data_IF_086535210809
#
_entry.id   IF_086535210809
#
_cell.length_a   1.000
_cell.length_b   1.000
_cell.length_c   1.000
_cell.angle_alpha   90.00
_cell.angle_beta   90.00
_cell.angle_gamma   90.00
#
_symmetry.space_group_name_H-M   'P 1'
#
loop_
_entity.id
_entity.type
_entity.pdbx_description
1 polymer ?
#
# COMPACT_ATOMS: atom_id res chain seq x y z
N UNK A 1 -8.43 22.39 -16.01
CA UNK A 1 -7.60 20.80 -16.38
C UNK A 1 -8.28 20.40 -15.29
N UNK A 2 -8.81 19.29 -15.03
CA UNK A 2 -9.31 17.78 -14.11
C UNK A 2 -8.33 16.61 -14.65
N UNK A 3 -7.23 16.86 -13.65
CA UNK A 3 -6.32 15.64 -13.77
C UNK A 3 -7.30 14.54 -12.90
N UNK A 4 -7.08 13.46 -13.61
CA UNK A 4 -7.92 11.91 -12.70
C UNK A 4 -7.03 10.81 -13.19
N UNK A 5 -6.30 10.46 -11.69
CA UNK A 5 -6.04 9.66 -11.78
C UNK A 5 -6.00 8.49 -10.74
N UNK A 6 -6.81 7.71 -10.99
CA UNK A 6 -7.88 6.45 -10.03
C UNK A 6 -7.53 5.57 -10.80
N UNK A 7 -6.98 4.50 -10.56
CA UNK A 7 -6.50 2.95 -10.79
C UNK A 7 -7.60 2.33 -11.24
N UNK A 8 -8.30 3.06 -12.46
CA UNK A 8 -9.12 2.25 -13.37
C UNK A 8 -8.96 0.88 -13.40
N UNK A 9 -9.88 0.01 -14.15
CA UNK A 9 -9.96 -1.41 -13.83
C UNK A 9 -9.03 -1.91 -15.35
N UNK A 10 -8.11 -2.51 -15.57
CA UNK A 10 -7.29 -2.72 -16.82
C UNK A 10 -8.47 -3.01 -17.99
N UNK A 11 -8.37 -1.93 -19.04
CA UNK A 11 -9.33 -1.93 -20.11
C UNK A 11 -10.45 -1.36 -20.03
N UNK A 12 -10.89 -0.77 -18.89
CA UNK A 12 -11.46 0.42 -18.57
C UNK A 12 -11.28 1.50 -18.31
N UNK A 13 -11.41 2.50 -19.61
CA UNK A 13 -10.74 4.17 -19.59
C UNK A 13 -11.16 5.27 -19.64
N UNK A 14 -12.66 4.86 -19.78
CA UNK A 14 -13.94 5.92 -19.94
C UNK A 14 -14.75 5.99 -17.83
N UNK A 15 -14.50 7.22 -17.40
CA UNK A 15 -15.17 7.38 -15.81
C UNK A 15 -16.39 7.80 -16.23
N UNK A 16 -17.34 7.17 -16.30
CA UNK A 16 -18.68 8.24 -16.37
C UNK A 16 -19.25 8.43 -14.87
N UNK A 17 -19.74 9.57 -15.26
CA UNK A 17 -20.35 10.67 -14.06
C UNK A 17 -21.60 11.01 -14.39
N UNK A 18 -22.56 11.24 -13.24
CA UNK A 18 -23.79 11.65 -12.94
C UNK A 18 -23.70 12.70 -12.99
N UNK A 19 -24.06 13.65 -14.16
CA UNK A 19 -23.87 15.26 -13.85
C UNK A 19 -25.07 16.04 -13.12
N UNK A 20 -26.49 15.37 -12.62
CA UNK A 20 -27.33 15.79 -11.91
C UNK A 20 -26.78 15.40 -10.71
N UNK A 21 -25.90 14.26 -10.08
CA UNK A 21 -25.74 14.01 -8.80
C UNK A 21 -24.96 15.22 -8.14
N UNK A 22 -23.55 15.61 -9.52
CA UNK A 22 -22.79 16.81 -8.95
C UNK A 22 -23.07 17.90 -9.23
N UNK A 23 -23.96 18.16 -9.68
CA UNK A 23 -24.82 19.71 -9.52
C UNK A 23 -25.78 19.77 -7.94
N UNK A 24 -26.41 18.64 -8.55
CA UNK A 24 -27.57 18.70 -7.26
C UNK A 24 -27.00 18.51 -5.58
N UNK A 25 -26.24 17.55 -5.95
CA UNK A 25 -25.60 17.18 -4.46
C UNK A 25 -24.58 16.99 -3.88
N UNK A 26 -23.91 18.28 -5.41
CA UNK A 26 -22.57 18.80 -4.58
C UNK A 26 -21.12 18.14 -4.57
N UNK A 27 -21.29 17.08 -5.41
CA UNK A 27 -20.11 16.28 -5.36
C UNK A 27 -18.96 16.42 -6.14
N UNK A 28 -17.97 16.59 -5.00
CA UNK A 28 -16.85 17.06 -5.97
C UNK A 28 -15.67 16.16 -6.40
N UNK A 29 -15.20 16.08 -8.05
CA UNK A 29 -14.45 15.17 -8.09
C UNK A 29 -13.36 15.43 -8.22
N UNK A 30 -12.21 15.04 -7.48
CA UNK A 30 -10.81 15.37 -7.52
C UNK A 30 -10.23 14.14 -8.04
N UNK A 31 -9.10 14.54 -8.78
CA UNK A 31 -7.88 13.50 -8.69
C UNK A 31 -6.36 14.15 -7.97
N UNK A 32 -6.01 13.55 -7.63
CA UNK A 32 -4.44 13.01 -6.51
C UNK A 32 -3.61 12.29 -7.60
N UNK A 33 -2.43 13.17 -7.92
CA UNK A 33 -1.25 12.63 -8.50
C UNK A 33 -0.04 12.60 -7.49
N UNK A 34 -0.04 11.34 -6.35
CA UNK A 34 0.73 11.32 -5.74
C UNK A 34 0.85 12.34 -4.37
N UNK A 35 1.76 12.17 -3.42
CA UNK A 35 2.33 13.12 -2.28
C UNK A 35 3.35 14.06 -3.03
N UNK A 36 3.42 15.30 -2.26
CA UNK A 36 4.34 16.25 -2.14
C UNK A 36 5.43 15.70 -1.04
N UNK A 37 6.75 15.88 -0.75
CA UNK A 37 7.89 15.73 0.58
C UNK A 37 6.47 16.43 1.34
N UNK A 38 5.89 17.35 1.28
CA UNK A 38 5.23 18.07 2.99
C UNK A 38 4.38 16.47 3.33
N UNK A 39 3.54 16.04 2.31
CA UNK A 39 2.86 15.34 2.60
C UNK A 39 3.46 13.95 2.98
N UNK A 40 4.33 13.72 2.88
CA UNK A 40 5.00 12.69 3.50
C UNK A 40 5.78 12.96 4.88
N UNK A 41 5.78 14.39 5.35
CA UNK A 41 6.34 14.68 6.71
C UNK A 41 5.49 14.00 7.48
N UNK A 42 4.19 15.26 6.84
CA UNK A 42 2.87 14.93 7.52
C UNK A 42 2.91 13.54 7.66
N UNK A 43 2.97 12.29 7.09
CA UNK A 43 2.26 10.92 7.18
C UNK A 43 3.26 10.31 8.73
N UNK A 44 4.61 10.36 8.25
CA UNK A 44 5.50 10.33 8.92
C UNK A 44 5.10 11.05 10.41
N UNK A 45 4.87 12.28 10.79
CA UNK A 45 4.29 12.54 12.06
C UNK A 45 3.07 12.33 12.63
N UNK A 46 2.20 11.85 11.77
CA UNK A 46 0.92 10.66 12.44
C UNK A 46 1.11 9.52 12.71
N UNK A 47 2.19 8.51 11.51
CA UNK A 47 2.42 7.57 12.37
C UNK A 47 3.89 7.48 13.32
N UNK A 48 4.65 8.16 13.85
CA UNK A 48 5.26 8.59 15.10
C UNK A 48 4.28 9.02 16.14
N UNK A 49 3.21 10.03 15.76
CA UNK A 49 2.45 10.39 16.68
C UNK A 49 1.01 9.09 17.06
N UNK A 50 1.12 7.95 16.78
CA UNK A 50 0.23 6.82 16.95
C UNK A 50 -1.09 7.28 16.04
N UNK A 51 -1.63 7.98 15.39
CA UNK A 51 -2.58 8.79 15.11
C UNK A 51 -2.70 7.44 13.71
N UNK A 52 -1.74 7.67 13.19
CA UNK A 52 -1.71 6.26 12.04
C UNK A 52 -1.00 4.65 12.53
N UNK A 53 -1.31 3.79 12.32
CA UNK A 53 -0.65 2.62 12.74
C UNK A 53 -0.43 1.94 11.64
N UNK A 54 0.68 1.75 11.14
CA UNK A 54 1.29 1.60 9.68
C UNK A 54 1.21 -0.10 9.79
N UNK A 55 1.46 -1.06 11.04
CA UNK A 55 1.43 -2.11 10.93
C UNK A 55 -0.27 -3.37 10.49
N UNK A 56 -0.85 -2.24 10.73
CA UNK A 56 -2.47 -2.87 10.25
C UNK A 56 -2.47 -3.19 8.98
N UNK A 57 -1.67 -2.57 7.88
CA UNK A 57 -1.72 -2.55 6.38
C UNK A 57 -0.40 -3.11 5.77
N UNK A 58 0.31 -4.05 6.57
CA UNK A 58 1.03 -5.13 6.25
C UNK A 58 0.34 -6.31 6.37
N UNK A 59 0.58 -6.87 5.11
CA UNK A 59 -0.25 -8.36 4.99
C UNK A 59 0.93 -9.81 4.57
N UNK A 60 2.11 -9.19 4.31
CA UNK A 60 3.14 -10.35 4.27
C UNK A 60 4.58 -9.57 4.37
N UNK A 61 5.75 -10.78 4.85
CA UNK A 61 6.82 -10.09 5.21
C UNK A 61 7.54 -11.56 4.28
N UNK A 62 8.75 -11.02 3.48
CA UNK A 62 9.69 -12.70 3.35
C UNK A 62 11.13 -11.95 2.70
N UNK A 63 11.79 -12.50 2.14
CA UNK A 63 12.86 -11.90 0.93
C UNK A 63 12.56 -11.99 -0.23
N UNK A 64 13.35 -11.19 -0.87
CA UNK A 64 13.20 -10.27 -2.34
C UNK A 64 12.90 -11.33 -3.25
N UNK A 65 13.26 -12.75 -2.87
CA UNK A 65 13.16 -13.67 -4.09
C UNK A 65 12.13 -14.11 -4.33
N UNK A 66 10.81 -13.52 -3.51
CA UNK A 66 9.67 -13.95 -3.51
C UNK A 66 8.77 -12.79 -4.55
N UNK A 67 9.18 -11.96 -4.86
CA UNK A 67 9.10 -10.43 -5.67
C UNK A 67 7.98 -10.98 -6.84
N UNK A 68 8.52 -12.10 -7.42
CA UNK A 68 7.51 -12.62 -8.58
C UNK A 68 6.22 -13.07 -8.43
N UNK A 69 6.40 -14.21 -6.65
CA UNK A 69 5.07 -14.47 -6.10
C UNK A 69 3.93 -13.05 -5.68
N UNK A 70 4.42 -12.25 -5.35
CA UNK A 70 3.73 -11.64 -4.70
C UNK A 70 3.30 -11.04 -5.60
N UNK A 71 4.01 -10.72 -6.91
CA UNK A 71 3.55 -9.69 -8.25
C UNK A 71 1.97 -10.39 -8.68
N UNK A 72 2.11 -11.55 -8.83
CA UNK A 72 1.27 -13.13 -9.20
C UNK A 72 0.22 -12.38 -8.11
N UNK A 73 0.63 -12.39 -6.54
CA UNK A 73 -1.19 -12.43 -5.76
C UNK A 73 -1.52 -11.43 -6.09
N UNK A 74 -0.62 -10.15 -5.80
CA UNK A 74 -1.60 -8.76 -6.34
C UNK A 74 -2.23 -8.57 -7.77
N UNK A 75 -1.85 -9.43 -8.46
CA UNK A 75 -2.69 -9.47 -9.71
C UNK A 75 -4.25 -10.38 -9.56
N UNK A 76 -4.02 -11.63 -8.94
CA UNK A 76 -4.40 -12.34 -8.82
C UNK A 76 -5.85 -11.46 -7.12
N UNK A 77 -5.36 -10.49 -6.88
CA UNK A 77 -6.37 -9.88 -5.66
C UNK A 77 -6.11 -10.92 -4.51
N UNK A 78 -4.94 -11.45 -4.26
CA UNK A 78 -5.06 -12.54 -2.94
C UNK A 78 -4.28 -11.79 -1.81
N UNK A 79 -3.54 -10.48 -1.65
CA UNK A 79 -2.71 -9.83 -0.68
C UNK A 79 -3.80 -8.89 -0.65
N UNK A 80 -4.58 -8.55 0.29
CA UNK A 80 -5.07 -7.08 0.82
C UNK A 80 -4.28 -6.05 1.83
N UNK A 81 -3.56 -5.38 1.41
CA UNK A 81 -2.81 -4.35 2.45
C UNK A 81 -1.23 -4.59 1.35
N UNK A 82 -0.08 -4.22 2.33
CA UNK A 82 1.58 -4.07 2.13
C UNK A 82 1.86 -5.94 2.03
N UNK A 83 2.83 -5.82 1.05
CA UNK A 83 3.71 -6.87 1.27
C UNK A 83 5.18 -6.78 1.62
N UNK A 84 6.24 -7.17 2.46
CA UNK A 84 7.32 -6.08 2.59
C UNK A 84 8.49 -7.06 2.62
N UNK A 85 9.49 -7.05 1.19
CA UNK A 85 10.70 -7.57 1.27
C UNK A 85 11.81 -7.33 1.16
N UNK A 86 12.53 -7.96 2.14
CA UNK A 86 13.95 -7.95 2.98
C UNK A 86 14.39 -7.99 1.81
N UNK A 87 15.52 -7.12 1.62
CA UNK A 87 17.02 -7.31 0.28
C UNK A 87 17.98 -8.22 1.23
N UNK A 88 17.89 -7.86 2.13
CA UNK A 88 19.22 -8.36 3.20
C UNK A 88 19.47 -9.48 3.50
N UNK A 89 17.78 -9.74 3.68
CA UNK A 89 17.36 -11.07 4.60
C UNK A 89 18.37 -12.51 3.90
N UNK A 90 18.40 -13.27 4.54
CA UNK A 90 18.94 -15.14 4.03
C UNK A 90 17.18 -14.99 3.09
N UNK A 91 17.62 -16.12 2.41
CA UNK A 91 16.03 -16.71 1.75
C UNK A 91 15.25 -17.37 2.81
N UNK A 92 13.83 -16.19 2.27
CA UNK A 92 13.13 -16.69 3.30
C UNK A 92 11.73 -16.95 3.26
N UNK A 93 10.95 -17.69 3.57
CA UNK A 93 9.88 -17.68 2.88
C UNK A 93 8.78 -16.50 2.79
N UNK A 94 8.05 -16.74 1.91
CA UNK A 94 6.61 -15.32 2.15
C UNK A 94 5.92 -15.49 3.30
N UNK A 95 5.59 -14.87 4.25
CA UNK A 95 4.60 -15.09 5.08
C UNK A 95 3.54 -14.19 5.18
N UNK A 96 2.34 -14.95 5.24
CA UNK A 96 1.18 -13.83 5.70
C UNK A 96 1.38 -13.54 6.99
N UNK A 97 0.88 -12.36 7.02
CA UNK A 97 0.82 -11.87 8.53
C UNK A 97 -0.44 -10.95 8.98
N UNK A 98 -1.05 -10.58 9.98
CA UNK A 98 -2.34 -9.62 10.05
C UNK A 98 -1.76 -8.46 10.75
N UNK A 99 -0.66 -8.47 11.71
CA UNK A 99 0.07 -7.16 11.92
C UNK A 99 1.61 -7.31 11.95
N UNK A 100 2.24 -5.69 11.50
CA UNK A 100 3.58 -5.84 11.45
C UNK A 100 4.00 -4.65 12.32
N UNK A 101 5.04 -4.94 13.36
CA UNK A 101 5.06 -3.74 14.45
C UNK A 101 7.01 -4.10 14.40
N UNK A 102 7.28 -2.98 14.68
CA UNK A 102 8.77 -2.70 15.07
C UNK A 102 9.54 -3.97 15.82
N UNK A 103 8.51 -4.42 16.59
CA UNK A 103 9.17 -5.30 17.44
C UNK A 103 9.22 -7.08 16.84
N UNK A 104 8.57 -6.77 15.74
CA UNK A 104 8.15 -8.22 14.99
C UNK A 104 9.49 -7.73 13.88
N UNK A 105 9.69 -6.90 13.35
CA UNK A 105 10.77 -6.82 12.26
C UNK A 105 11.98 -6.87 13.34
N UNK A 106 12.08 -6.42 13.88
CA UNK A 106 13.52 -6.77 14.65
C UNK A 106 13.82 -8.23 14.79
N UNK A 107 12.48 -8.88 15.44
CA UNK A 107 13.07 -10.22 15.57
C UNK A 107 13.25 -11.14 14.46
N UNK A 108 12.31 -11.09 12.78
CA UNK A 108 12.63 -11.28 11.88
C UNK A 108 13.96 -10.58 10.97
N UNK A 109 14.16 -9.72 11.10
CA UNK A 109 15.32 -9.87 11.10
C UNK A 109 16.67 -9.96 11.72
N UNK A 110 17.06 -10.65 12.67
CA UNK A 110 17.77 -11.09 14.12
C UNK A 110 18.06 -12.27 13.79
N UNK A 111 16.55 -13.10 13.46
CA UNK A 111 16.69 -14.40 12.61
C UNK A 111 17.07 -14.71 11.13
N UNK A 112 17.18 -13.82 10.79
CA UNK A 112 17.34 -14.05 9.17
C UNK A 112 18.86 -13.55 8.35
N UNK A 113 19.19 -12.28 9.80
CA UNK A 113 20.47 -11.77 9.36
C UNK A 113 21.47 -12.68 8.81
N UNK A 114 21.99 -12.86 7.49
CA UNK A 114 23.39 -13.25 7.38
C UNK A 114 24.07 -12.84 8.20
#
# INVERSE_FOLDING_TARGET
>A
MANLFGGLPKGKHLLQLDALAVHYHEIKVVGSSGGTPYDMAATLAAIAGNDIDPGNYVAAVGSLDHAIDVLKMIKETKIDGKAILYPHSKPTPLQMVEYWDKQSEINFLNQHLG
#
